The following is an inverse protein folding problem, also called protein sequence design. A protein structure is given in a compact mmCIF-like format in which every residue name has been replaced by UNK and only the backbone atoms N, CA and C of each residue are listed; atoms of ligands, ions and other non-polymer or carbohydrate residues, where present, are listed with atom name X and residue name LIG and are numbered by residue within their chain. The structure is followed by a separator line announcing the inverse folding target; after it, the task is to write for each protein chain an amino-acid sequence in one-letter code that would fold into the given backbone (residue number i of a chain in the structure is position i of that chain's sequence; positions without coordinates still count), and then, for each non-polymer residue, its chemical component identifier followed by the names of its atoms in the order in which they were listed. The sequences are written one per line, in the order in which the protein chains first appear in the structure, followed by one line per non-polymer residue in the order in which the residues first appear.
data_IF_360859538232
#
_entry.id   IF_360859538232
#
_cell.length_a   1.000
_cell.length_b   1.000
_cell.length_c   1.000
_cell.angle_alpha   90.00
_cell.angle_beta   90.00
_cell.angle_gamma   90.00
#
_symmetry.space_group_name_H-M   'P 1'
#
loop_
_entity.id
_entity.type
_entity.pdbx_description
1 polymer ?
#
# COMPACT_ATOMS: atom_id res chain seq x y z
N UNK A 1 -12.54 -43.85 52.45
CA UNK A 1 -12.90 -42.93 50.80
C UNK A 1 -12.12 -42.00 50.22
N UNK A 2 -10.94 -42.34 49.73
CA UNK A 2 -9.76 -41.26 49.40
C UNK A 2 -9.21 -41.63 48.29
N UNK A 3 -9.17 -41.65 47.47
CA UNK A 3 -8.76 -41.43 45.98
C UNK A 3 -9.26 -41.26 44.51
N UNK A 4 -9.30 -40.16 44.02
CA UNK A 4 -10.02 -39.85 42.77
C UNK A 4 -9.53 -38.35 42.40
N UNK A 5 -8.11 -37.65 43.00
CA UNK A 5 -7.62 -36.46 43.22
C UNK A 5 -6.24 -36.51 42.38
N UNK A 6 -5.76 -37.87 41.46
CA UNK A 6 -4.45 -38.29 41.20
C UNK A 6 -4.63 -38.18 39.39
N UNK A 7 -5.38 -37.82 39.26
CA UNK A 7 -5.47 -38.52 37.57
C UNK A 7 -6.48 -36.87 36.40
N UNK A 8 -5.98 -35.44 36.94
CA UNK A 8 -6.36 -34.99 35.83
C UNK A 8 -5.19 -33.87 35.54
N UNK A 9 -3.99 -34.34 35.42
CA UNK A 9 -2.75 -33.84 35.31
C UNK A 9 -2.02 -34.41 33.87
N UNK A 10 -2.46 -34.48 32.82
CA UNK A 10 -2.01 -34.77 31.65
C UNK A 10 -2.53 -34.56 30.51
N UNK A 11 -3.22 -33.70 30.08
CA UNK A 11 -4.04 -32.56 29.09
C UNK A 11 -4.14 -31.38 28.87
N UNK A 12 -3.09 -30.83 29.94
CA UNK A 12 -3.14 -29.25 29.95
C UNK A 12 -1.74 -28.62 28.87
N UNK A 13 -0.85 -29.57 28.15
CA UNK A 13 0.44 -29.29 27.51
C UNK A 13 0.62 -29.26 26.08
N UNK A 14 -1.06 -28.89 25.52
CA UNK A 14 -1.12 -29.21 24.09
C UNK A 14 -1.56 -28.00 23.64
N UNK A 15 -1.91 -26.69 24.06
CA UNK A 15 -2.35 -25.61 23.54
C UNK A 15 -1.80 -24.54 23.97
N UNK A 16 -0.52 -24.88 23.37
CA UNK A 16 1.01 -23.07 23.59
C UNK A 16 1.20 -22.87 22.00
N UNK A 17 0.31 -23.10 21.04
CA UNK A 17 0.97 -22.21 19.41
C UNK A 17 0.06 -21.04 19.41
N UNK A 18 -1.26 -20.76 19.59
CA UNK A 18 -1.90 -20.09 18.98
C UNK A 18 -2.44 -18.91 20.62
N UNK A 19 -1.24 -18.00 21.03
CA UNK A 19 -2.20 -17.07 21.54
C UNK A 19 -3.57 -16.14 21.32
N UNK A 20 -4.31 -17.18 22.06
CA UNK A 20 -5.86 -16.39 22.14
C UNK A 20 -5.73 -17.10 23.63
N UNK A 21 -5.79 -16.19 24.74
CA UNK A 21 -6.89 -16.72 26.21
C UNK A 21 -8.49 -16.52 25.89
N UNK A 22 -9.03 -17.10 25.03
CA UNK A 22 -9.97 -17.39 24.68
C UNK A 22 -10.98 -17.10 26.60
N UNK A 23 -11.58 -15.67 26.98
CA UNK A 23 -12.42 -15.55 28.11
C UNK A 23 -13.16 -16.44 28.16
N UNK A 24 -13.48 -17.53 28.83
CA UNK A 24 -14.57 -18.60 29.16
C UNK A 24 -16.04 -18.18 28.82
N UNK A 25 -16.08 -17.20 29.13
CA UNK A 25 -17.27 -16.18 28.99
C UNK A 25 -17.19 -14.89 28.06
N UNK A 26 -17.05 -14.73 26.99
CA UNK A 26 -17.17 -13.72 26.21
C UNK A 26 -18.40 -12.80 26.41
N UNK A 27 -18.36 -11.07 26.97
CA UNK A 27 -19.89 -10.80 26.28
C UNK A 27 -20.80 -10.90 25.30
N UNK A 28 -21.94 -11.01 25.55
CA UNK A 28 -22.45 -11.47 24.58
C UNK A 28 -21.97 -10.49 23.15
N UNK A 29 -22.22 -9.11 23.04
CA UNK A 29 -22.05 -8.10 22.12
C UNK A 29 -20.62 -8.56 21.43
N UNK A 30 -19.48 -8.77 22.04
CA UNK A 30 -18.76 -9.03 21.60
C UNK A 30 -18.64 -10.77 20.73
N UNK A 31 -19.41 -11.55 20.74
CA UNK A 31 -19.81 -12.68 20.17
C UNK A 31 -20.75 -12.19 18.73
N UNK A 32 -22.14 -10.96 18.93
CA UNK A 32 -22.77 -10.67 17.85
C UNK A 32 -21.98 -9.89 17.01
N UNK A 33 -20.84 -8.92 17.53
CA UNK A 33 -19.91 -7.86 16.68
C UNK A 33 -18.78 -8.92 15.82
N UNK A 34 -18.17 -10.40 16.52
CA UNK A 34 -17.67 -11.17 16.02
C UNK A 34 -18.19 -11.86 14.77
N UNK A 35 -19.30 -11.95 15.02
CA UNK A 35 -20.32 -12.35 13.56
C UNK A 35 -20.72 -11.55 12.63
N UNK A 36 -20.78 -10.49 13.22
CA UNK A 36 -21.35 -9.78 12.19
C UNK A 36 -19.86 -9.35 11.45
N UNK A 37 -18.91 -9.08 11.77
CA UNK A 37 -17.51 -8.56 11.32
C UNK A 37 -16.83 -9.64 10.72
N UNK A 38 -16.92 -10.98 11.05
CA UNK A 38 -16.73 -12.33 10.36
C UNK A 38 -17.73 -12.53 8.90
N UNK A 39 -18.81 -12.40 9.13
CA UNK A 39 -19.90 -12.70 7.96
C UNK A 39 -20.45 -11.58 7.17
N UNK A 40 -21.00 -10.68 8.15
CA UNK A 40 -21.79 -9.60 7.17
C UNK A 40 -20.34 -8.93 6.65
N UNK A 41 -19.28 -8.82 6.67
CA UNK A 41 -18.11 -8.13 6.12
C UNK A 41 -17.48 -8.61 4.71
N UNK A 42 -17.49 -9.99 4.84
CA UNK A 42 -17.35 -10.74 3.91
C UNK A 42 -18.04 -10.19 2.76
N UNK A 43 -19.14 -10.95 3.01
CA UNK A 43 -20.72 -10.46 2.31
C UNK A 43 -20.54 -9.21 1.71
N UNK A 44 -20.20 -8.17 2.26
CA UNK A 44 -20.38 -7.03 2.01
C UNK A 44 -19.09 -6.90 0.90
N UNK A 45 -18.34 -7.22 1.03
CA UNK A 45 -17.02 -6.80 0.28
C UNK A 45 -17.12 -7.55 -1.14
N UNK A 46 -17.74 -8.88 -1.04
CA UNK A 46 -17.37 -9.52 -2.02
C UNK A 46 -18.95 -9.18 -2.67
N UNK A 47 -19.91 -8.33 -2.44
CA UNK A 47 -21.18 -7.52 -2.87
C UNK A 47 -20.45 -6.36 -3.58
N UNK A 48 -19.53 -5.68 -2.47
CA UNK A 48 -19.26 -4.48 -3.73
C UNK A 48 -18.09 -4.94 -4.50
N UNK A 49 -17.14 -5.61 -4.06
CA UNK A 49 -16.43 -6.22 -5.15
C UNK A 49 -17.20 -6.70 -6.35
N UNK A 50 -18.17 -7.70 -6.02
CA UNK A 50 -19.15 -7.93 -7.65
C UNK A 50 -19.71 -6.72 -7.87
N UNK A 51 -20.22 -5.33 -7.38
CA UNK A 51 -20.38 -4.40 -8.06
C UNK A 51 -19.37 -3.66 -8.52
N UNK A 52 -18.14 -3.53 -8.07
CA UNK A 52 -16.79 -2.88 -8.47
C UNK A 52 -16.85 -3.82 -9.77
N UNK A 53 -16.50 -5.22 -10.11
CA UNK A 53 -16.17 -5.92 -10.89
C UNK A 53 -17.26 -6.07 -12.33
N UNK A 54 -19.04 -6.08 -11.64
CA UNK A 54 -19.63 -5.74 -13.20
C UNK A 54 -19.68 -4.59 -13.38
N UNK A 55 -19.29 -3.58 -12.90
CA UNK A 55 -19.06 -2.02 -12.88
C UNK A 55 -18.04 -1.75 -14.16
N UNK A 56 -17.09 -2.20 -13.29
CA UNK A 56 -15.73 -2.44 -15.06
C UNK A 56 -15.86 -2.89 -15.80
N UNK A 57 -16.25 -4.41 -15.49
CA UNK A 57 -16.70 -5.44 -16.86
C UNK A 57 -17.99 -4.27 -17.70
N UNK A 58 -18.84 -3.99 -17.30
CA UNK A 58 -20.18 -3.46 -17.80
C UNK A 58 -18.94 -2.45 -18.84
N UNK A 59 -18.42 -1.46 -17.88
CA UNK A 59 -17.66 -0.28 -18.50
C UNK A 59 -16.38 -1.01 -19.45
N UNK A 60 -16.24 -1.68 -19.04
CA UNK A 60 -15.28 -2.59 -20.68
C UNK A 60 -15.79 -3.42 -21.21
N UNK A 61 -17.36 -3.39 -21.28
CA UNK A 61 -17.68 -4.54 -22.30
C UNK A 61 -18.52 -3.08 -23.41
N UNK A 62 -19.46 -2.21 -22.45
CA UNK A 62 -20.32 -1.08 -23.30
C UNK A 62 -18.40 -0.46 -24.14
N UNK A 63 -17.25 0.18 -23.22
CA UNK A 63 -16.38 0.39 -23.81
C UNK A 63 -15.86 -0.66 -25.26
N UNK A 64 -16.14 -0.76 -25.94
CA UNK A 64 -15.56 -2.01 -26.84
C UNK A 64 -13.96 -1.91 -27.17
N UNK A 65 -13.32 -2.54 -26.41
CA UNK A 65 -12.02 -2.29 -25.58
C UNK A 65 -10.89 -1.91 -26.27
N UNK A 66 -10.75 -0.73 -26.79
CA UNK A 66 -10.18 0.94 -27.40
C UNK A 66 -10.13 0.25 -28.73
N UNK A 67 -10.79 1.46 -29.90
CA UNK A 67 -10.83 1.37 -30.61
C UNK A 67 -9.51 1.33 -31.27
N UNK A 68 -9.01 1.25 -32.36
CA UNK A 68 -7.74 1.28 -33.33
C UNK A 68 -7.43 2.78 -33.28
N UNK A 69 -8.14 3.70 -32.94
CA UNK A 69 -7.43 5.43 -32.78
C UNK A 69 -6.82 5.40 -31.49
N UNK A 70 -7.37 4.76 -30.46
CA UNK A 70 -7.64 4.65 -29.30
C UNK A 70 -6.24 3.95 -28.83
N UNK A 71 -5.57 2.69 -29.50
CA UNK A 71 -4.56 1.85 -29.52
C UNK A 71 -3.37 2.91 -30.05
N UNK A 72 -3.74 3.79 -30.93
CA UNK A 72 -2.82 4.32 -31.86
C UNK A 72 -2.33 5.78 -30.85
N UNK A 73 -3.17 6.48 -30.35
CA UNK A 73 -3.02 7.71 -29.23
C UNK A 73 -2.25 7.34 -27.93
N UNK A 74 -2.35 5.84 -27.46
CA UNK A 74 -1.84 5.45 -26.08
C UNK A 74 -0.36 5.20 -26.78
N UNK A 75 -0.10 4.37 -28.02
CA UNK A 75 0.90 4.35 -28.15
C UNK A 75 1.93 5.78 -28.58
N UNK A 76 1.38 6.51 -29.10
CA UNK A 76 2.06 8.07 -29.30
C UNK A 76 2.00 8.60 -27.74
N UNK A 77 1.44 8.85 -26.88
CA UNK A 77 1.59 8.98 -25.84
C UNK A 77 2.51 8.60 -25.01
N UNK A 78 2.54 7.16 -25.12
CA UNK A 78 4.04 6.15 -24.64
C UNK A 78 4.90 6.19 -25.34
N UNK A 79 5.21 6.78 -26.52
CA UNK A 79 6.69 7.39 -27.55
C UNK A 79 6.88 8.88 -26.94
N UNK A 80 5.76 9.84 -26.54
CA UNK A 80 5.86 10.99 -26.23
C UNK A 80 6.53 11.14 -25.05
N UNK A 81 6.00 9.92 -23.75
CA UNK A 81 6.27 10.48 -22.71
C UNK A 81 7.94 9.22 -22.66
N UNK A 82 8.23 9.13 -23.29
CA UNK A 82 9.48 7.99 -23.78
C UNK A 82 10.60 7.61 -22.40
N UNK A 83 9.53 6.94 -21.73
CA UNK A 83 9.87 6.50 -20.20
C UNK A 83 11.04 5.34 -21.05
N UNK A 84 12.14 5.22 -19.86
CA UNK A 84 12.92 4.33 -20.19
C UNK A 84 12.83 3.06 -19.81
N UNK A 85 12.68 1.67 -19.97
CA UNK A 85 12.18 0.50 -19.07
C UNK A 85 13.43 0.03 -17.95
N UNK A 86 14.57 0.75 -18.16
CA UNK A 86 15.74 0.77 -16.97
C UNK A 86 15.67 1.14 -16.23
N UNK A 87 15.07 2.42 -15.87
CA UNK A 87 14.45 3.39 -14.86
C UNK A 87 13.11 2.78 -14.21
N UNK A 88 12.94 2.33 -14.66
CA UNK A 88 11.33 1.94 -14.70
C UNK A 88 11.47 0.68 -13.44
N UNK A 89 12.50 -0.32 -14.30
CA UNK A 89 12.96 -1.79 -13.37
C UNK A 89 13.37 -1.08 -11.96
N UNK A 90 13.93 -0.22 -11.66
CA UNK A 90 14.99 0.32 -10.77
C UNK A 90 13.75 0.81 -9.87
N UNK A 91 13.06 1.87 -10.21
CA UNK A 91 11.79 1.73 -9.27
C UNK A 91 11.21 0.77 -9.03
N UNK A 92 10.71 -0.07 -9.43
CA UNK A 92 9.81 -1.25 -9.17
C UNK A 92 10.27 -2.45 -8.11
N UNK A 93 12.20 -2.43 -8.64
CA UNK A 93 12.70 -3.47 -7.66
C UNK A 93 12.85 -2.91 -6.35
N UNK A 94 13.06 -1.14 -6.44
CA UNK A 94 13.61 -0.28 -4.98
C UNK A 94 12.05 -0.66 -4.08
N UNK A 95 10.88 -0.54 -4.98
CA UNK A 95 9.57 -0.48 -4.52
C UNK A 95 9.16 -1.81 -3.90
N UNK A 96 9.76 -2.69 -4.26
CA UNK A 96 9.53 -4.38 -3.63
C UNK A 96 10.14 -4.56 -2.58
N UNK A 97 11.68 -3.89 -2.45
CA UNK A 97 12.93 -4.02 -1.67
C UNK A 97 12.29 -3.03 -0.45
N UNK A 98 11.69 -1.78 -0.86
CA UNK A 98 11.38 -1.71 0.43
C UNK A 98 10.22 -2.15 1.13
N UNK A 99 9.69 -3.08 0.59
CA UNK A 99 8.42 -3.82 1.49
C UNK A 99 8.69 -4.22 3.06
N UNK A 100 9.51 -5.39 2.54
CA UNK A 100 10.65 -6.11 3.93
C UNK A 100 10.49 -5.05 5.02
N UNK A 101 11.47 -4.04 4.54
CA UNK A 101 11.93 -3.02 5.87
C UNK A 101 10.42 -2.51 6.45
N UNK A 102 9.54 -1.89 5.44
CA UNK A 102 8.25 -1.75 5.99
C UNK A 102 7.74 -2.76 6.72
N UNK A 103 7.58 -3.81 6.61
CA UNK A 103 7.19 -4.25 7.70
C UNK A 103 7.92 -4.58 8.65
N UNK A 104 9.32 -4.81 8.81
CA UNK A 104 9.89 -4.91 10.28
C UNK A 104 9.61 -3.69 10.86
N UNK A 105 9.44 -2.40 10.48
CA UNK A 105 9.25 -1.18 10.98
C UNK A 105 7.98 -1.44 11.85
N UNK A 106 6.76 -2.22 11.05
CA UNK A 106 5.72 -2.10 11.88
C UNK A 106 5.42 -3.31 12.83
N UNK A 107 6.26 -4.81 12.61
CA UNK A 107 6.68 -5.74 13.22
C UNK A 107 7.47 -5.22 15.11
N UNK A 108 8.43 -4.02 14.54
CA UNK A 108 9.19 -3.75 15.60
C UNK A 108 8.89 -3.04 16.81
N UNK A 109 7.56 -2.19 16.31
CA UNK A 109 6.90 -1.49 17.69
C UNK A 109 5.91 -2.54 18.84
N UNK A 110 5.56 -3.31 17.50
CA UNK A 110 4.69 -4.87 18.51
C UNK A 110 5.69 -5.70 19.55
N UNK A 111 6.76 -5.75 19.18
CA UNK A 111 7.69 -6.87 19.62
C UNK A 111 8.29 -5.98 20.90
N UNK A 112 8.31 -4.54 20.37
CA UNK A 112 8.81 -3.82 22.04
C UNK A 112 7.42 -3.44 23.34
N UNK A 113 6.45 -3.40 22.70
CA UNK A 113 5.50 -3.09 23.68
C UNK A 113 4.93 -5.04 24.08
N UNK A 114 4.93 -5.69 23.35
CA UNK A 114 4.42 -7.38 23.87
C UNK A 114 5.46 -8.17 24.37
N UNK A 115 6.87 -8.22 23.83
CA UNK A 115 7.88 -8.96 24.21
C UNK A 115 8.35 -8.12 25.30
N UNK A 116 8.49 -7.00 25.68
CA UNK A 116 9.92 -6.41 26.11
C UNK A 116 9.24 -5.79 27.11
N UNK A 117 8.08 -4.78 27.28
CA UNK A 117 7.35 -4.19 28.07
C UNK A 117 6.02 -5.13 28.88
N UNK A 118 5.26 -6.02 28.55
CA UNK A 118 4.17 -6.61 28.77
C UNK A 118 4.65 -8.33 29.33
N UNK A 119 5.99 -8.25 29.08
CA UNK A 119 6.35 -9.60 29.49
C UNK A 119 6.80 -9.73 30.80
N UNK A 120 6.45 -11.64 31.33
CA UNK A 120 6.83 -11.24 32.97
C UNK A 120 7.91 -12.29 32.33
N UNK A 121 8.27 -12.71 31.51
CA UNK A 121 9.31 -14.24 31.53
C UNK A 121 10.42 -13.45 31.32
N UNK A 122 11.25 -12.57 32.04
CA UNK A 122 12.78 -12.35 31.60
C UNK A 122 13.64 -12.99 32.21
N UNK A 123 14.86 -13.76 32.49
CA UNK A 123 15.51 -13.06 31.51
C UNK A 123 15.04 -13.84 29.93
N UNK A 124 15.45 -13.63 28.90
CA UNK A 124 14.51 -14.18 27.64
C UNK A 124 16.43 -14.74 27.01
N UNK A 125 16.17 -15.54 26.73
CA UNK A 125 17.79 -16.40 25.94
C UNK A 125 17.64 -16.34 24.46
N UNK A 126 18.34 -15.12 23.92
CA UNK A 126 18.21 -15.29 22.52
C UNK A 126 19.75 -15.58 22.30
N UNK A 127 20.04 -16.60 21.08
CA UNK A 127 21.02 -16.52 20.47
C UNK A 127 22.39 -17.46 22.19
N UNK A 128 21.75 -17.87 23.19
CA UNK A 128 22.48 -18.20 23.96
C UNK A 128 22.88 -16.98 24.95
N UNK A 129 22.45 -16.27 24.78
CA UNK A 129 22.83 -15.03 25.27
C UNK A 129 21.86 -14.38 26.61
N UNK A 130 21.82 -14.24 27.38
CA UNK A 130 20.57 -13.93 28.59
C UNK A 130 20.28 -12.43 28.39
N UNK A 131 19.49 -11.93 27.71
CA UNK A 131 18.66 -10.46 27.95
C UNK A 131 18.01 -10.32 29.10
N UNK A 132 18.52 -9.20 29.74
CA UNK A 132 17.38 -8.18 30.68
C UNK A 132 16.32 -7.89 30.16
N UNK A 133 15.28 -7.62 30.84
CA UNK A 133 14.24 -6.66 30.30
C UNK A 133 14.60 -5.15 29.39
N UNK A 134 15.46 -4.56 30.07
CA UNK A 134 16.02 -3.74 29.63
C UNK A 134 17.21 -3.19 28.74
N UNK A 135 18.26 -4.32 28.27
CA UNK A 135 18.67 -4.75 27.30
C UNK A 135 17.76 -4.84 26.17
N UNK A 136 17.43 -5.83 26.28
CA UNK A 136 16.03 -6.11 25.41
C UNK A 136 15.35 -5.02 24.41
N UNK A 137 14.73 -4.27 25.39
CA UNK A 137 14.21 -3.00 25.18
C UNK A 137 14.88 -1.51 24.13
N UNK A 138 16.18 -1.84 24.88
CA UNK A 138 17.56 -1.20 24.07
C UNK A 138 17.31 -1.74 22.57
N UNK A 139 17.99 -2.73 22.89
CA UNK A 139 18.04 -3.07 21.73
C UNK A 139 17.06 -3.19 20.63
N UNK A 140 16.07 -3.56 20.62
CA UNK A 140 14.79 -3.76 20.07
C UNK A 140 14.59 -1.97 19.32
N UNK A 141 14.94 -1.09 20.59
CA UNK A 141 14.68 0.68 20.25
C UNK A 141 15.41 0.61 18.96
N UNK A 142 17.05 0.70 19.35
CA UNK A 142 18.25 0.75 18.54
C UNK A 142 17.43 0.20 17.02
N UNK A 143 17.26 -0.92 16.71
CA UNK A 143 16.51 -1.57 15.62
C UNK A 143 15.63 -0.96 14.68
N UNK A 144 14.67 -0.70 15.79
CA UNK A 144 13.69 0.16 15.48
C UNK A 144 14.05 1.13 14.60
N UNK A 145 14.78 2.40 15.32
CA UNK A 145 15.39 3.53 14.45
C UNK A 145 16.20 3.07 13.17
N UNK A 146 16.85 2.12 13.31
CA UNK A 146 17.43 1.73 12.31
C UNK A 146 16.86 1.37 11.11
N UNK A 147 15.78 0.57 11.32
CA UNK A 147 14.50 0.30 10.56
C UNK A 147 14.10 1.61 9.64
N UNK A 148 13.41 2.27 10.68
CA UNK A 148 12.60 3.52 9.84
C UNK A 148 13.98 4.24 9.17
N UNK A 149 14.94 4.42 9.79
CA UNK A 149 16.16 5.28 8.86
C UNK A 149 15.92 4.51 7.62
N UNK A 150 16.07 2.89 7.65
CA UNK A 150 16.76 2.81 6.44
C UNK A 150 15.19 2.80 5.20
N UNK A 151 14.51 2.98 6.18
CA UNK A 151 12.88 2.75 5.11
C UNK A 151 12.83 4.15 4.44
N UNK A 152 12.83 5.13 5.49
CA UNK A 152 13.11 7.17 4.86
C UNK A 152 13.73 6.72 4.13
N UNK A 153 15.63 6.47 4.28
CA UNK A 153 16.06 6.47 2.81
C UNK A 153 15.94 5.44 1.48
N UNK A 154 15.24 4.48 1.72
CA UNK A 154 14.42 4.00 0.64
C UNK A 154 13.44 4.45 -0.36
N UNK A 155 12.67 5.04 0.40
CA UNK A 155 11.88 6.18 0.33
C UNK A 155 12.03 7.59 -0.09
N UNK A 156 13.32 7.69 -0.02
CA UNK A 156 13.77 9.12 -0.37
C UNK A 156 14.39 8.67 -1.66
N UNK A 157 15.13 7.76 -2.36
CA UNK A 157 15.75 7.26 -3.29
C UNK A 157 14.68 6.48 -4.37
N UNK A 158 13.47 6.37 -3.91
CA UNK A 158 12.55 6.37 -4.85
C UNK A 158 11.67 7.56 -5.83
N UNK A 159 11.55 8.77 -4.50
CA UNK A 159 10.77 10.29 -4.66
C UNK A 159 12.26 10.91 -5.70
N UNK A 160 13.60 10.54 -5.60
CA UNK A 160 14.12 11.37 -6.23
C UNK A 160 14.43 10.53 -8.08
N UNK A 161 14.28 9.62 -7.97
CA UNK A 161 14.01 8.89 -9.40
C UNK A 161 12.86 8.88 -10.09
N UNK A 162 11.63 9.13 -9.45
CA UNK A 162 10.35 9.78 -10.02
C UNK A 162 10.66 11.07 -10.46
N UNK A 163 11.32 12.16 -9.50
CA UNK A 163 11.68 13.48 -9.94
C UNK A 163 12.44 13.65 -11.28
N UNK A 164 13.06 12.85 -11.02
CA UNK A 164 14.20 12.73 -12.06
C UNK A 164 13.71 12.08 -13.95
N UNK A 165 12.95 11.36 -13.86
CA UNK A 165 12.46 11.04 -14.76
C UNK A 165 11.22 11.64 -14.96
N UNK A 166 10.51 12.36 -14.21
CA UNK A 166 9.47 13.34 -14.10
C UNK A 166 10.32 14.75 -15.13
N UNK A 167 11.22 15.46 -14.64
CA UNK A 167 12.00 16.58 -15.26
C UNK A 167 12.56 16.25 -16.64
N UNK A 168 13.13 14.87 -16.93
CA UNK A 168 13.34 14.76 -18.12
C UNK A 168 12.37 14.81 -19.29
N UNK A 169 11.23 13.59 -18.82
CA UNK A 169 10.16 13.75 -19.48
C UNK A 169 9.74 15.21 -19.82
N UNK A 170 9.30 16.07 -18.36
CA UNK A 170 9.21 17.73 -18.94
C UNK A 170 10.12 18.12 -20.12
N UNK A 171 10.74 17.98 -19.74
CA UNK A 171 12.31 18.85 -20.81
C UNK A 171 11.96 18.25 -22.36
N UNK A 172 11.93 17.50 -22.08
CA UNK A 172 11.51 16.14 -23.73
C UNK A 172 10.22 17.28 -24.26
N UNK A 173 9.06 16.89 -23.53
CA UNK A 173 8.19 17.61 -23.81
C UNK A 173 8.06 19.20 -24.08
N UNK A 174 8.85 19.65 -23.32
CA UNK A 174 9.35 21.52 -24.12
C UNK A 174 9.79 21.72 -25.09
N UNK A 175 10.75 21.04 -25.57
CA UNK A 175 11.63 20.62 -27.31
C UNK A 175 10.75 20.23 -27.56
N UNK A 176 9.91 19.04 -27.84
CA UNK A 176 9.08 18.88 -28.79
C UNK A 176 7.50 19.95 -29.09
N UNK A 177 7.66 20.63 -27.98
CA UNK A 177 6.36 21.33 -28.23
C UNK A 177 7.26 22.99 -29.27
N UNK A 178 8.73 23.25 -28.92
CA UNK A 178 8.95 24.19 -29.29
C UNK A 178 9.64 24.14 -31.11
N UNK A 179 9.76 22.82 -30.87
CA UNK A 179 10.80 22.17 -32.42
C UNK A 179 9.51 21.59 -33.22
N UNK A 180 7.67 21.78 -32.48
CA UNK A 180 6.73 21.89 -33.40
C UNK A 180 6.00 23.25 -33.80
N UNK A 181 6.24 24.53 -32.78
CA UNK A 181 5.88 25.61 -32.94
C UNK A 181 6.47 26.46 -33.86
N UNK A 182 8.34 25.68 -34.38
CA UNK A 182 9.18 26.44 -35.07
C UNK A 182 8.95 25.83 -36.24
N UNK A 183 8.34 24.51 -36.91
CA UNK A 183 7.86 23.84 -38.08
C UNK A 183 6.73 24.49 -38.58
N UNK A 184 5.92 24.97 -37.48
CA UNK A 184 4.13 25.48 -37.97
C UNK A 184 4.51 26.65 -38.93
N UNK A 185 3.66 26.94 -40.16
CA UNK A 185 4.19 27.83 -41.15
C UNK A 185 3.34 29.49 -40.26
N UNK A 186 3.55 30.98 -40.35
CA UNK A 186 3.71 32.02 -39.65
C UNK A 186 2.31 31.76 -39.43
N UNK A 187 1.22 31.72 -40.01
CA UNK A 187 -0.19 32.05 -40.16
C UNK A 187 -0.60 30.84 -38.63
N UNK A 188 0.05 29.66 -38.49
CA UNK A 188 -0.77 28.73 -37.37
C UNK A 188 -0.03 28.67 -36.31
N UNK A 189 1.20 29.79 -36.42
CA UNK A 189 2.37 29.80 -35.02
C UNK A 189 1.05 30.71 -34.10
N UNK A 190 0.18 30.15 -33.29
CA UNK A 190 -0.29 30.32 -32.05
C UNK A 190 0.08 30.97 -30.91
N UNK A 191 0.15 32.28 -30.29
CA UNK A 191 0.55 33.13 -29.53
C UNK A 191 0.60 32.36 -28.25
N UNK A 192 -0.24 31.02 -28.11
CA UNK A 192 -0.42 30.67 -26.47
C UNK A 192 0.24 29.23 -26.20
N UNK A 193 1.89 29.44 -26.68
CA UNK A 193 2.47 28.37 -26.24
C UNK A 193 3.29 28.52 -25.02
N UNK A 194 3.22 29.79 -24.55
CA UNK A 194 3.96 29.73 -23.00
C UNK A 194 3.07 29.47 -22.39
N UNK A 195 1.75 29.84 -22.34
CA UNK A 195 0.70 28.92 -21.34
C UNK A 195 0.58 27.56 -21.70
N UNK A 196 0.61 26.94 -22.84
CA UNK A 196 0.40 25.58 -23.22
C UNK A 196 1.56 24.83 -22.32
N UNK A 197 3.26 25.41 -22.38
CA UNK A 197 3.93 24.81 -21.96
C UNK A 197 4.01 24.63 -20.32
N UNK A 198 3.04 25.21 -19.79
CA UNK A 198 3.00 25.48 -18.07
C UNK A 198 1.93 24.58 -18.00
N UNK A 199 0.56 25.23 -18.39
CA UNK A 199 -0.49 24.81 -17.93
C UNK A 199 -0.91 22.94 -18.33
N UNK A 200 0.20 23.19 -19.57
CA UNK A 200 -0.94 21.95 -19.73
C UNK A 200 0.75 20.48 -19.71
N UNK A 201 1.90 21.05 -19.90
CA UNK A 201 2.48 20.43 -20.40
C UNK A 201 3.37 20.15 -19.18
N UNK A 202 3.39 20.64 -17.35
CA UNK A 202 3.87 20.77 -16.58
C UNK A 202 3.00 19.52 -16.16
N UNK A 203 1.59 19.19 -15.58
CA UNK A 203 1.29 18.64 -15.26
C UNK A 203 1.96 17.57 -15.97
N UNK A 204 1.80 17.08 -17.24
CA UNK A 204 1.98 15.88 -17.60
C UNK A 204 3.25 15.26 -17.42
N UNK A 205 4.43 16.60 -17.57
CA UNK A 205 5.65 15.69 -16.83
C UNK A 205 5.85 15.13 -15.74
N UNK A 206 5.15 16.04 -14.52
CA UNK A 206 5.07 15.55 -13.39
C UNK A 206 4.32 14.33 -13.39
N UNK A 207 3.25 13.75 -14.11
CA UNK A 207 2.76 12.30 -14.18
C UNK A 207 3.15 11.13 -14.43
N UNK A 208 4.64 11.54 -15.58
CA UNK A 208 5.47 10.74 -15.89
C UNK A 208 5.92 10.02 -15.19
N UNK A 209 6.86 10.54 -14.22
CA UNK A 209 7.44 10.25 -13.31
C UNK A 209 6.73 9.49 -12.19
N UNK A 210 5.53 9.53 -11.90
CA UNK A 210 4.73 9.06 -10.90
C UNK A 210 4.21 7.51 -11.37
N UNK A 211 3.54 7.64 -12.39
CA UNK A 211 2.53 6.33 -13.89
C UNK A 211 2.85 5.33 -13.13
N UNK A 212 4.04 4.97 -12.86
CA UNK A 212 4.60 3.57 -12.52
C UNK A 212 5.00 3.23 -10.98
N UNK A 213 5.53 4.26 -10.74
CA UNK A 213 6.07 4.63 -9.13
C UNK A 213 5.32 4.60 -7.78
N UNK A 214 4.10 5.04 -8.09
CA UNK A 214 3.15 5.64 -7.21
C UNK A 214 2.36 3.71 -6.95
N UNK A 215 1.33 3.52 -7.91
CA UNK A 215 1.16 2.02 -8.05
C UNK A 215 1.16 1.03 -7.52
N UNK A 216 2.97 0.63 -7.63
CA UNK A 216 3.99 -0.09 -7.46
C UNK A 216 4.12 0.19 -5.79
N UNK A 217 4.73 0.94 -5.27
CA UNK A 217 4.88 1.58 -4.23
C UNK A 217 3.64 1.41 -3.22
N UNK A 218 2.97 2.21 -3.42
CA UNK A 218 1.19 2.17 -2.74
C UNK A 218 0.33 0.64 -2.92
N UNK A 219 0.58 0.08 -3.79
CA UNK A 219 -0.06 -0.96 -3.84
C UNK A 219 0.79 -2.31 -3.19
N UNK A 220 2.13 -2.54 -3.03
CA UNK A 220 3.10 -2.76 -1.79
C UNK A 220 2.88 -2.63 -0.97
N UNK A 221 2.85 -1.16 -0.28
CA UNK A 221 2.21 -0.61 0.90
C UNK A 221 1.06 -1.32 1.78
N UNK A 222 0.04 -1.09 0.28
CA UNK A 222 -1.02 -1.77 1.00
C UNK A 222 -1.33 -3.36 0.56
N UNK A 223 -0.67 -3.70 0.57
CA UNK A 223 -0.38 -5.59 0.46
C UNK A 223 -0.03 -6.19 1.68
N UNK A 224 1.70 -4.99 2.08
CA UNK A 224 2.24 -5.43 3.48
C UNK A 224 1.45 -5.22 4.57
N UNK A 225 0.91 -4.15 4.42
CA UNK A 225 0.08 -3.51 5.82
C UNK A 225 -1.21 -4.67 6.46
N UNK A 226 -2.04 -5.40 5.30
CA UNK A 226 -3.02 -6.06 4.74
C UNK A 226 -2.30 -7.34 5.88
N UNK A 227 -1.43 -8.22 4.71
CA UNK A 227 0.02 -9.22 5.42
C UNK A 227 -0.17 -8.82 6.63
N UNK A 228 0.90 -8.16 7.31
CA UNK A 228 0.99 -8.01 8.78
C UNK A 228 -0.02 -7.73 9.55
N UNK A 229 -1.28 -7.27 8.88
CA UNK A 229 -2.72 -7.41 9.97
C UNK A 229 -3.10 -8.86 9.71
N UNK A 230 -3.05 -9.46 8.57
CA UNK A 230 -3.64 -10.98 8.95
C UNK A 230 -2.78 -11.96 9.45
N UNK A 231 -1.69 -11.85 9.23
CA UNK A 231 -0.37 -12.34 10.12
C UNK A 231 -0.72 -12.32 11.24
N UNK A 232 -1.23 -11.15 12.03
CA UNK A 232 -1.26 -10.89 13.67
C UNK A 232 -2.57 -11.09 14.09
N UNK A 233 -3.48 -10.84 13.55
CA UNK A 233 -4.69 -11.00 14.04
C UNK A 233 -6.21 -11.10 12.81
N UNK A 234 -6.09 -12.13 12.34
CA UNK A 234 -7.23 -12.57 10.95
C UNK A 234 -8.51 -12.02 11.11
N UNK A 235 -9.10 -11.84 12.39
CA UNK A 235 -10.45 -10.68 12.51
C UNK A 235 -9.97 -9.30 11.97
N UNK A 236 -9.08 -8.94 12.82
CA UNK A 236 -8.83 -7.23 12.56
C UNK A 236 -8.10 -7.45 10.97
N UNK A 237 -7.39 -8.49 10.41
CA UNK A 237 -7.18 -8.73 8.72
C UNK A 237 -8.70 -8.88 8.03
N UNK A 238 -9.35 -9.55 8.19
CA UNK A 238 -10.55 -9.60 7.90
C UNK A 238 -11.77 -8.60 7.82
N UNK A 239 -11.37 -7.80 8.93
CA UNK A 239 -12.24 -6.48 8.67
C UNK A 239 -11.46 -5.49 7.87
N UNK A 240 -10.37 -5.08 7.91
CA UNK A 240 -9.56 -4.51 7.07
C UNK A 240 -9.70 -4.77 5.21
N UNK A 241 -9.67 -5.96 5.37
CA UNK A 241 -9.86 -6.25 4.08
C UNK A 241 -11.96 -5.78 3.55
N UNK A 242 -12.70 -5.65 4.50
CA UNK A 242 -13.81 -4.88 4.06
C UNK A 242 -14.20 -3.63 4.18
N UNK A 243 -13.03 -3.00 4.50
CA UNK A 243 -13.68 -1.56 4.69
C UNK A 243 -12.33 -0.87 3.75
N UNK A 244 -11.69 -1.50 3.15
CA UNK A 244 -10.32 -0.88 2.04
C UNK A 244 -11.70 -1.08 0.54
N UNK A 245 -12.04 -2.08 0.11
CA UNK A 245 -12.96 -2.01 -1.09
C UNK A 245 -14.06 -0.28 -0.75
N UNK A 246 -14.63 -0.36 0.45
CA UNK A 246 -15.41 1.26 0.66
C UNK A 246 -14.64 2.49 0.25
N UNK A 247 -13.61 2.63 1.01
CA UNK A 247 -12.66 3.54 1.12
C UNK A 247 -12.08 3.57 -0.74
N UNK A 248 -11.90 2.49 -1.93
CA UNK A 248 -11.81 2.69 -3.07
C UNK A 248 -13.04 3.21 -4.05
N UNK A 249 -14.45 2.68 -3.40
CA UNK A 249 -15.34 3.23 -4.06
C UNK A 249 -15.61 4.82 -3.40
N UNK A 250 -15.58 5.38 -2.40
CA UNK A 250 -16.37 6.57 -1.39
C UNK A 250 -15.30 7.77 -2.07
N UNK A 251 -13.66 7.46 -1.90
CA UNK A 251 -13.11 8.50 -2.52
C UNK A 251 -12.91 9.08 -3.92
N UNK A 252 -13.40 8.27 -4.90
CA UNK A 252 -13.47 8.94 -6.18
C UNK A 252 -14.87 9.29 -6.25
N UNK A 253 -15.39 9.31 -5.72
CA UNK A 253 -17.01 9.85 -5.81
C UNK A 253 -17.11 10.84 -5.30
N UNK A 254 -16.58 10.96 -3.91
CA UNK A 254 -16.29 12.47 -3.40
C UNK A 254 -15.14 13.29 -4.32
N UNK A 255 -14.03 12.81 -4.50
CA UNK A 255 -13.44 13.69 -5.36
C UNK A 255 -14.11 14.32 -6.36
N UNK A 256 -15.07 13.37 -7.65
CA UNK A 256 -15.86 14.03 -8.46
C UNK A 256 -16.79 15.07 -8.25
N UNK A 257 -17.42 15.00 -7.10
CA UNK A 257 -18.36 15.89 -6.24
C UNK A 257 -17.92 17.26 -5.88
N UNK A 258 -16.83 16.92 -5.19
CA UNK A 258 -16.02 18.42 -5.21
C UNK A 258 -15.20 19.16 -6.81
N UNK A 259 -15.17 18.21 -7.44
CA UNK A 259 -14.69 18.73 -8.95
C UNK A 259 -15.67 19.57 -9.62
N UNK A 260 -16.82 18.71 -9.23
CA UNK A 260 -18.03 19.65 -10.14
C UNK A 260 -18.58 20.78 -9.55
N UNK A 261 -18.19 21.48 -8.16
CA UNK A 261 -18.93 22.46 -7.61
C UNK A 261 -17.65 23.42 -7.65
N UNK A 262 -16.05 23.44 -8.48
CA UNK A 262 -15.19 24.11 -7.99
C UNK A 262 -14.77 24.78 -9.63
N UNK A 263 -15.54 23.61 -10.76
CA UNK A 263 -15.67 24.66 -12.40
C UNK A 263 -16.74 25.59 -12.11
#
# INVERSE_FOLDING_TARGET
MSRAYTRLCSTKLCDRTIGFQVVENPPHWLHMVLHLVLVIAPLATLFACLLLSVQVVRRAAQNKLFSKQDRAEYLLVRRLLGLRWQEQVVIIVLGILAQPVLYATLELPKRIVNGAIQSNNFPVDLLGFQYTQLDLLILLSVLFLIALLLNGVIKYYINIKKGEIGERTLLKLRFLLYRAWRGAPERQRKSEVIPLSTNEIEPIGGFAGEVLGTPVFQGGTLATVLLFMFIQDPILGAAALTLVPVQLFVIPTLQKWVNERMR
#
